data_IF_326453143363
#
_entry.id   IF_326453143363
#
_cell.length_a   1.000
_cell.length_b   1.000
_cell.length_c   1.000
_cell.angle_alpha   90.00
_cell.angle_beta   90.00
_cell.angle_gamma   90.00
#
_symmetry.space_group_name_H-M   'P 1'
#
loop_
_entity.id
_entity.type
_entity.pdbx_description
1 polymer ?
#
# COMPACT_ATOMS: atom_id res chain seq x y z
N UNK A 1 0.34 -5.33 11.67
CA UNK A 1 -0.87 -4.96 11.08
C UNK A 1 0.01 -4.46 9.41
N UNK A 2 -0.80 -4.69 7.78
CA UNK A 2 0.44 -4.19 6.80
C UNK A 2 -0.16 -2.34 6.75
N UNK A 3 0.82 -1.35 6.63
CA UNK A 3 0.76 -0.29 6.83
C UNK A 3 0.52 0.07 5.11
N UNK A 4 -0.71 0.03 4.68
CA UNK A 4 -1.55 0.61 3.23
C UNK A 4 -1.21 1.75 3.16
N UNK A 5 -1.66 2.99 4.00
CA UNK A 5 -1.20 4.14 3.61
C UNK A 5 0.67 4.25 3.80
N UNK A 6 1.44 3.90 4.17
CA UNK A 6 2.98 3.79 3.65
C UNK A 6 3.39 3.27 2.34
N UNK A 7 2.74 2.08 2.06
CA UNK A 7 2.81 1.40 0.99
C UNK A 7 2.49 2.24 -0.28
N UNK A 8 1.81 2.87 -0.49
CA UNK A 8 0.61 4.12 -1.32
C UNK A 8 1.64 5.38 -1.56
N UNK A 9 2.06 5.97 -0.23
CA UNK A 9 3.28 6.48 0.39
C UNK A 9 4.25 6.10 -0.24
N UNK A 10 5.14 5.59 -0.51
CA UNK A 10 6.26 5.24 -0.75
C UNK A 10 6.46 4.95 -2.40
N UNK A 11 5.10 4.55 -3.50
CA UNK A 11 4.99 4.50 -4.46
C UNK A 11 4.81 5.56 -5.23
N UNK A 12 4.34 6.88 -4.35
CA UNK A 12 3.55 7.97 -5.44
C UNK A 12 5.36 8.97 -4.69
N UNK A 13 6.24 8.77 -4.34
CA UNK A 13 7.33 9.29 -4.09
C UNK A 13 8.46 8.61 -5.45
N UNK A 14 8.12 7.47 -5.60
CA UNK A 14 8.94 6.68 -6.51
C UNK A 14 9.31 5.36 -5.82
N UNK A 15 9.50 5.06 -5.12
CA UNK A 15 9.93 3.71 -4.66
C UNK A 15 9.53 2.65 -5.00
N UNK A 16 10.56 1.88 -5.59
CA UNK A 16 10.42 0.39 -6.13
C UNK A 16 9.61 -0.55 -5.43
N UNK A 17 9.13 -1.61 -5.78
CA UNK A 17 8.19 -2.56 -4.95
C UNK A 17 9.13 -3.08 -3.85
N UNK A 18 10.88 -3.57 -4.33
CA UNK A 18 11.60 -4.23 -3.37
C UNK A 18 11.70 -2.94 -1.77
N UNK A 19 11.94 -1.62 -2.45
CA UNK A 19 12.22 -0.35 -0.80
C UNK A 19 11.54 -0.49 -0.38
N UNK A 20 9.74 -0.48 -1.23
CA UNK A 20 8.75 -0.40 -0.14
C UNK A 20 8.94 -1.66 0.63
N UNK A 21 8.42 -2.49 0.08
CA UNK A 21 9.02 -4.10 1.13
C UNK A 21 9.59 -3.81 2.34
N UNK A 22 11.06 -3.68 1.99
CA UNK A 22 12.21 -3.10 3.04
C UNK A 22 11.83 -2.10 4.16
N UNK A 23 11.13 -0.75 3.97
CA UNK A 23 10.71 -0.05 4.52
C UNK A 23 9.51 -0.36 5.38
N UNK A 24 8.31 -0.89 4.72
CA UNK A 24 7.35 -1.51 5.20
C UNK A 24 7.39 -2.86 6.28
N UNK A 25 8.78 -3.76 6.19
CA UNK A 25 9.09 -4.74 6.69
C UNK A 25 7.81 -6.03 5.93
N UNK A 26 7.43 -5.99 4.91
CA UNK A 26 6.97 -6.79 4.73
C UNK A 26 6.84 -7.38 3.37
N UNK A 27 6.40 -8.89 2.57
CA UNK A 27 7.50 -8.99 1.35
C UNK A 27 6.55 -8.77 0.14
N UNK A 28 7.35 -8.42 -0.56
CA UNK A 28 7.32 -7.62 -2.04
C UNK A 28 6.02 -7.95 -2.53
N UNK A 29 5.28 -9.30 -2.47
CA UNK A 29 4.45 -9.75 -2.69
C UNK A 29 2.80 -9.03 -2.14
N UNK A 30 2.50 -8.96 -0.83
CA UNK A 30 1.98 -8.29 0.10
C UNK A 30 2.26 -6.62 -0.33
N UNK A 31 2.95 -5.97 -0.58
CA UNK A 31 3.00 -4.79 -1.64
C UNK A 31 2.68 -4.50 -2.33
N UNK A 32 2.58 -5.74 -3.74
CA UNK A 32 1.96 -5.53 -4.76
C UNK A 32 0.80 -5.72 -4.44
N UNK A 33 -0.15 -7.24 -3.81
CA UNK A 33 -1.54 -7.10 -3.78
C UNK A 33 -2.17 -5.74 -3.33
N UNK A 34 -1.63 -5.00 -1.99
CA UNK A 34 -1.86 -4.09 -1.62
C UNK A 34 -1.77 -3.03 -2.69
N UNK A 35 -1.31 -2.96 -3.65
CA UNK A 35 -1.22 -1.91 -4.93
C UNK A 35 -2.07 -1.85 -5.97
N UNK A 36 -2.29 -3.34 -6.13
CA UNK A 36 -3.63 -3.71 -7.17
C UNK A 36 -4.89 -3.46 -6.76
N UNK A 37 -5.03 -3.60 -5.21
CA UNK A 37 -6.37 -3.64 -4.74
C UNK A 37 -6.87 -2.41 -4.32
N UNK A 38 -5.56 -1.37 -4.33
CA UNK A 38 -6.20 -0.03 -3.88
C UNK A 38 -5.96 0.67 -5.87
N UNK A 39 -5.61 0.04 -6.45
CA UNK A 39 -6.03 0.43 -8.26
C UNK A 39 -6.93 -0.03 -8.29
N UNK A 40 -7.93 -1.11 -8.07
CA UNK A 40 -9.53 -1.57 -8.29
C UNK A 40 -10.21 -1.16 -7.41
N UNK A 41 -10.01 -0.75 -6.21
CA UNK A 41 -10.81 0.61 -5.21
C UNK A 41 -10.59 1.98 -5.77
N UNK A 42 -9.57 2.32 -6.74
CA UNK A 42 -9.82 3.75 -7.11
C UNK A 42 -8.98 4.24 -6.24
N UNK A 43 -8.75 3.96 -5.18
CA UNK A 43 -7.66 4.44 -3.95
C UNK A 43 -6.10 4.79 -4.25
N UNK A 44 -6.04 6.33 -4.91
CA UNK A 44 -4.59 6.89 -4.83
C UNK A 44 -4.34 7.75 -3.39
N UNK A 45 -2.33 7.78 -3.62
CA UNK A 45 -2.34 8.72 -2.62
C UNK A 45 -2.31 10.30 -2.99
N UNK A 46 -2.89 11.39 -2.54
CA UNK A 46 -2.88 11.23 -1.03
C UNK A 46 -4.48 10.71 -0.72
N UNK A 47 -4.42 9.70 0.47
CA UNK A 47 -5.48 9.55 0.63
C UNK A 47 -5.78 9.62 2.08
N UNK A 48 -7.03 9.97 2.20
CA UNK A 48 -7.94 10.54 3.68
C UNK A 48 -7.00 9.27 4.73
N UNK A 49 -7.28 9.92 6.15
CA UNK A 49 -6.53 9.45 6.76
C UNK A 49 -7.63 8.19 7.50
N UNK A 50 -8.50 7.52 6.91
CA UNK A 50 -9.82 7.23 7.18
C UNK A 50 -9.38 5.27 6.40
N UNK A 51 -8.55 5.83 5.23
CA UNK A 51 -7.93 4.18 5.10
C UNK A 51 -7.38 3.14 5.71
N UNK A 52 -8.12 2.84 6.44
CA UNK A 52 -7.30 1.71 7.98
C UNK A 52 -7.62 0.23 7.12
N UNK A 53 -6.95 -0.12 7.55
CA UNK A 53 -6.54 -1.90 6.99
C UNK A 53 -7.54 -2.16 6.94
N UNK A 54 -9.36 -2.36 7.33
CA UNK A 54 -10.08 -3.33 7.32
C UNK A 54 -11.05 -3.69 5.74
N UNK A 55 -10.97 -2.56 5.28
CA UNK A 55 -11.23 -3.03 3.55
C UNK A 55 -11.28 -4.00 2.88
N UNK A 56 -9.67 -4.52 3.39
CA UNK A 56 -9.35 -5.85 2.42
C UNK A 56 -9.11 -6.85 2.66
N UNK A 57 -10.32 -7.53 3.63
CA UNK A 57 -9.81 -8.66 4.51
C UNK A 57 -11.38 -9.24 4.31
N UNK A 58 -11.93 -9.47 2.63
CA UNK A 58 -13.21 -9.36 2.50
C UNK A 58 -12.65 -10.95 1.77
#
# INVERSE_FOLDING_TARGET
MVDYKEILRFTSIGYSLRQTAASVGHSHHTVKNVLELAEKCGIEWPVDDDVTNVELLI
#
